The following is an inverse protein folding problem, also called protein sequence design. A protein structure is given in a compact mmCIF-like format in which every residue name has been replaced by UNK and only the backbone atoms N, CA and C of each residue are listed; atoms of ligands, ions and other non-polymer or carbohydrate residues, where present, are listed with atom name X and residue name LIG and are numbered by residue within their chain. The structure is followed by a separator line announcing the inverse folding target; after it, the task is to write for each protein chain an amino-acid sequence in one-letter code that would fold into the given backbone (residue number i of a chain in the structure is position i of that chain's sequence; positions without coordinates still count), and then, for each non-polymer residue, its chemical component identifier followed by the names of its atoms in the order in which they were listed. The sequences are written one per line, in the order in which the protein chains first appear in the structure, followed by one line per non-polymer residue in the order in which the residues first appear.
data_IF_851919519017
#
_entry.id   IF_851919519017
#
_cell.length_a   1.000
_cell.length_b   1.000
_cell.length_c   1.000
_cell.angle_alpha   90.00
_cell.angle_beta   90.00
_cell.angle_gamma   90.00
#
_symmetry.space_group_name_H-M   'P 1'
#
loop_
_entity.id
_entity.type
_entity.pdbx_description
1 polymer ?
#
# COMPACT_ATOMS: atom_id res chain seq x y z
N UNK A 1 -7.89 -17.46 3.19
CA UNK A 1 -8.79 -15.96 3.20
C UNK A 1 -8.15 -15.13 2.63
N UNK A 2 -9.12 -14.37 1.58
CA UNK A 2 -8.57 -14.07 0.92
C UNK A 2 -9.05 -12.38 1.15
N UNK A 3 -7.34 -11.58 1.04
CA UNK A 3 -7.15 -10.64 1.53
C UNK A 3 -6.16 -10.23 0.46
N UNK A 4 -6.46 -8.54 0.11
CA UNK A 4 -5.83 -7.41 -1.11
C UNK A 4 -5.31 -6.24 -0.04
N UNK A 5 -4.24 -6.05 -0.56
CA UNK A 5 -3.69 -5.19 0.02
C UNK A 5 -3.37 -3.60 -1.14
N UNK A 6 -4.08 -2.68 -0.88
CA UNK A 6 -3.39 -1.59 -1.30
C UNK A 6 -2.22 -1.43 -1.90
N UNK A 7 -1.27 -1.79 -2.71
CA UNK A 7 0.64 -1.10 -2.71
C UNK A 7 0.25 0.23 -3.29
N UNK A 8 1.17 1.06 -3.10
CA UNK A 8 1.41 2.30 -3.48
C UNK A 8 1.24 1.87 -5.15
N UNK A 9 0.43 3.10 -5.62
CA UNK A 9 0.76 2.75 -7.22
C UNK A 9 1.84 3.00 -8.16
N UNK A 10 2.24 1.74 -8.13
CA UNK A 10 3.72 1.78 -8.81
C UNK A 10 2.96 1.94 -10.30
N UNK A 11 3.32 2.66 -11.24
CA UNK A 11 3.44 3.06 -12.64
C UNK A 11 1.96 3.40 -13.12
N UNK A 12 2.26 3.78 -14.61
CA UNK A 12 1.33 4.50 -15.39
C UNK A 12 0.31 3.63 -16.09
N UNK A 13 -0.43 3.58 -16.32
CA UNK A 13 -2.08 2.70 -16.75
C UNK A 13 -2.46 3.98 -17.66
N UNK A 14 -2.07 4.66 -18.08
CA UNK A 14 -2.93 5.53 -19.01
C UNK A 14 -3.47 4.49 -20.16
N UNK A 15 -2.49 3.10 -20.07
CA UNK A 15 -3.19 2.08 -21.13
C UNK A 15 -2.43 0.65 -19.96
N UNK A 16 -3.27 -0.25 -20.12
CA UNK A 16 -2.97 -1.62 -19.74
C UNK A 16 -1.60 -2.02 -20.09
N UNK A 17 -0.86 -1.77 -19.27
CA UNK A 17 0.59 -2.41 -19.98
C UNK A 17 0.87 -4.09 -19.42
N UNK A 18 1.03 -4.70 -19.52
CA UNK A 18 1.82 -6.21 -18.80
C UNK A 18 3.39 -6.17 -18.78
N UNK A 19 3.78 -5.27 -18.67
CA UNK A 19 4.92 -4.15 -18.03
C UNK A 19 4.84 -4.23 -16.58
N UNK A 20 5.20 -4.30 -15.58
CA UNK A 20 5.75 -4.30 -14.12
C UNK A 20 6.24 -3.04 -14.09
N UNK A 21 6.69 -2.44 -14.37
CA UNK A 21 7.71 -1.35 -14.48
C UNK A 21 8.21 -0.53 -15.74
N UNK A 22 6.93 0.20 -16.69
CA UNK A 22 7.00 0.86 -17.66
C UNK A 22 7.80 2.08 -17.58
N UNK A 23 8.87 2.09 -18.66
CA UNK A 23 10.01 3.01 -18.65
C UNK A 23 9.82 4.01 -19.95
N UNK A 24 9.77 5.16 -19.82
CA UNK A 24 10.38 5.99 -20.41
C UNK A 24 11.65 5.69 -21.70
N UNK A 25 11.08 6.67 -22.87
CA UNK A 25 12.55 6.65 -23.87
C UNK A 25 13.97 6.91 -22.88
N UNK A 26 13.59 7.44 -22.22
CA UNK A 26 14.91 8.23 -21.06
C UNK A 26 15.18 7.32 -20.02
N UNK A 27 14.18 5.92 -19.99
CA UNK A 27 14.40 5.29 -18.74
C UNK A 27 13.61 5.19 -17.63
N UNK A 28 13.12 6.14 -17.27
CA UNK A 28 12.52 6.95 -16.15
C UNK A 28 11.28 5.73 -15.89
N UNK A 29 10.52 5.58 -14.65
CA UNK A 29 9.43 4.74 -14.34
C UNK A 29 8.47 5.63 -14.86
N UNK A 30 7.57 4.75 -15.31
CA UNK A 30 6.28 5.98 -15.89
C UNK A 30 5.06 6.22 -14.57
N UNK A 31 4.72 7.20 -13.88
CA UNK A 31 3.64 7.31 -12.83
C UNK A 31 2.07 7.33 -13.40
N UNK A 32 1.32 6.51 -12.66
CA UNK A 32 0.14 7.30 -12.82
C UNK A 32 -0.07 8.28 -12.26
N UNK A 33 -0.91 9.13 -12.50
CA UNK A 33 -1.54 10.46 -11.18
C UNK A 33 -3.03 10.02 -10.62
N UNK A 34 -3.42 9.06 -10.80
CA UNK A 34 -4.77 8.30 -10.31
C UNK A 34 -4.49 8.23 -8.84
N UNK A 35 -5.25 9.08 -8.23
CA UNK A 35 -5.28 9.68 -6.44
C UNK A 35 -5.88 8.20 -5.94
N UNK A 36 -4.77 7.86 -4.54
CA UNK A 36 -5.24 6.44 -3.98
C UNK A 36 -6.57 6.41 -3.67
N UNK A 37 -6.95 7.41 -3.41
CA UNK A 37 -8.28 7.34 -2.72
C UNK A 37 -9.37 6.78 -3.62
N UNK A 38 -9.48 7.34 -5.48
CA UNK A 38 -10.08 6.63 -6.26
C UNK A 38 -9.83 5.31 -6.07
N UNK A 39 -8.64 4.78 -6.29
CA UNK A 39 -8.19 2.77 -6.30
C UNK A 39 -8.95 2.20 -4.95
N UNK A 40 -8.87 2.88 -3.66
CA UNK A 40 -8.99 2.67 -2.89
C UNK A 40 -10.80 2.49 -2.67
N UNK A 41 -11.94 3.09 -3.24
CA UNK A 41 -12.89 3.14 -3.55
C UNK A 41 -13.39 1.42 -4.29
N UNK A 42 -12.67 1.67 -5.64
CA UNK A 42 -12.60 0.47 -6.60
C UNK A 42 -11.96 -0.73 -5.58
N UNK A 43 -11.10 -0.49 -4.79
CA UNK A 43 -11.43 -1.96 -3.86
C UNK A 43 -12.29 -2.35 -2.41
N UNK A 44 -13.42 -1.13 -2.24
CA UNK A 44 -14.59 -1.12 -1.78
C UNK A 44 -15.06 -1.81 -2.05
N UNK A 45 -15.52 -1.66 -3.50
CA UNK A 45 -16.12 -2.70 -4.19
C UNK A 45 -16.21 -4.42 -4.38
N UNK A 46 -14.79 -4.52 -4.17
CA UNK A 46 -14.46 -6.07 -4.31
C UNK A 46 -14.85 -6.47 -2.52
N UNK A 47 -14.73 -5.89 -2.14
CA UNK A 47 -15.13 -6.03 -0.59
C UNK A 47 -17.03 -6.31 -0.58
N UNK A 48 -17.76 -5.18 -1.46
CA UNK A 48 -19.06 -5.46 -1.55
C UNK A 48 -19.47 -6.36 -2.23
N UNK A 49 -18.76 -6.71 -3.16
CA UNK A 49 -19.39 -8.41 -4.65
C UNK A 49 -18.96 -9.30 -3.31
N UNK A 50 -18.04 -9.47 -2.19
CA UNK A 50 -17.80 -10.88 -1.47
C UNK A 50 -16.75 -11.77 -2.39
N UNK A 51 -15.64 -10.47 -2.94
CA UNK A 51 -14.70 -11.26 -4.04
C UNK A 51 -13.11 -11.15 -2.61
N UNK A 52 -13.36 -10.12 -1.70
CA UNK A 52 -12.56 -10.00 -0.61
C UNK A 52 -13.06 -9.81 0.57
N UNK A 53 -12.22 -10.37 1.68
CA UNK A 53 -12.76 -10.23 2.75
C UNK A 53 -12.73 -8.99 3.77
N UNK A 54 -11.28 -8.50 3.98
CA UNK A 54 -10.83 -7.39 4.04
C UNK A 54 -9.86 -6.66 2.80
N UNK A 55 -9.71 -5.20 2.86
CA UNK A 55 -8.72 -4.24 2.36
C UNK A 55 -7.70 -3.87 3.18
N UNK A 56 -6.36 -3.47 2.73
CA UNK A 56 -5.84 -2.70 3.57
C UNK A 56 -4.62 -2.17 2.84
N UNK A 57 -3.60 -1.28 3.47
CA UNK A 57 -2.36 -0.53 3.20
C UNK A 57 -1.46 -1.02 3.18
N UNK A 58 -0.56 -0.83 1.96
CA UNK A 58 1.36 -0.94 2.12
C UNK A 58 1.65 -0.37 1.57
N UNK A 59 3.05 0.15 2.32
CA UNK A 59 4.14 1.20 2.18
C UNK A 59 3.56 2.69 2.68
N UNK A 60 2.31 3.02 2.89
CA UNK A 60 1.70 4.42 3.06
C UNK A 60 2.48 4.93 4.14
N UNK A 61 2.58 6.03 4.21
CA UNK A 61 3.06 7.12 5.11
C UNK A 61 1.45 7.56 5.59
N UNK A 62 1.98 7.99 7.47
CA UNK A 62 0.77 8.59 8.23
C UNK A 62 -0.14 9.73 7.53
N UNK A 63 0.48 10.86 6.63
CA UNK A 63 -0.51 11.65 5.60
C UNK A 63 -1.53 10.81 4.56
N UNK A 64 -1.05 9.87 4.42
CA UNK A 64 -1.62 9.05 3.23
C UNK A 64 -2.55 8.10 3.53
N UNK A 65 -2.44 7.39 4.91
CA UNK A 65 -3.12 7.01 5.87
C UNK A 65 -4.18 7.43 6.07
N UNK A 66 -4.03 8.68 6.88
CA UNK A 66 -5.06 10.46 7.01
C UNK A 66 -5.93 10.67 5.56
N UNK A 67 -5.65 10.58 4.94
CA UNK A 67 -6.57 10.80 3.90
C UNK A 67 -7.45 9.50 3.37
N UNK A 68 -7.09 8.48 3.35
CA UNK A 68 -7.34 7.30 2.89
C UNK A 68 -8.74 7.05 4.22
N UNK A 69 -8.77 7.63 5.52
CA UNK A 69 -9.47 6.91 6.48
C UNK A 69 -10.47 7.96 6.32
N UNK A 70 -10.04 9.60 5.97
CA UNK A 70 -10.82 10.33 5.72
C UNK A 70 -12.04 10.28 4.74
N UNK A 71 -11.49 9.73 3.70
CA UNK A 71 -13.35 8.87 2.48
C UNK A 71 -13.46 7.17 3.06
N UNK A 72 -12.64 6.64 3.39
CA UNK A 72 -13.22 5.19 3.56
C UNK A 72 -14.20 4.94 4.28
N UNK A 73 -14.72 4.30 3.47
CA UNK A 73 -16.17 3.63 3.87
C UNK A 73 -15.65 2.40 4.52
N UNK A 74 -14.81 1.58 3.94
CA UNK A 74 -15.01 0.27 4.64
C UNK A 74 -12.96 0.39 5.24
N UNK A 75 -12.71 0.51 6.29
CA UNK A 75 -11.43 1.06 6.82
C UNK A 75 -10.23 0.20 6.86
N UNK A 76 -9.36 0.86 6.39
CA UNK A 76 -7.90 -0.26 5.90
C UNK A 76 -7.61 -1.46 7.86
N UNK A 77 -7.60 -2.54 7.49
CA UNK A 77 -7.54 -3.81 8.25
C UNK A 77 -6.03 -3.94 8.73
N UNK A 78 -5.24 -3.48 7.84
CA UNK A 78 -3.49 -3.61 7.88
C UNK A 78 -3.31 -2.64 7.03
N UNK A 79 -2.14 -2.28 7.77
CA UNK A 79 -0.73 -1.91 7.44
C UNK A 79 0.54 -2.56 7.20
N UNK A 80 0.94 -2.98 5.81
CA UNK A 80 2.44 -3.41 5.78
C UNK A 80 3.04 -2.21 5.21
N UNK A 81 4.35 -2.22 6.17
CA UNK A 81 5.63 -1.61 5.92
C UNK A 81 7.02 -2.62 6.40
N UNK A 82 7.66 -1.34 5.83
CA UNK A 82 8.96 -2.44 5.65
C UNK A 82 10.08 -1.74 7.54
N UNK A 83 10.01 -3.10 8.65
CA UNK A 83 10.25 -2.52 9.69
C UNK A 83 11.12 -3.60 10.20
N UNK A 84 12.78 -3.74 10.28
CA UNK A 84 13.88 -4.39 11.05
C UNK A 84 14.72 -3.90 12.05
N UNK A 85 15.77 -4.39 12.64
CA UNK A 85 16.54 -3.89 13.27
C UNK A 85 17.20 -2.53 13.18
N UNK A 86 17.50 -2.76 12.15
CA UNK A 86 17.85 -1.43 11.27
C UNK A 86 17.21 -0.36 10.99
N UNK A 87 16.01 -0.35 10.22
CA UNK A 87 15.71 0.46 10.31
C UNK A 87 13.33 -0.13 11.25
N UNK A 88 13.09 0.86 12.45
CA UNK A 88 12.24 0.29 12.71
C UNK A 88 11.17 0.94 12.14
N UNK A 89 10.88 2.19 11.84
CA UNK A 89 9.54 2.70 11.07
C UNK A 89 8.35 2.83 12.37
N UNK A 90 8.83 4.02 13.27
CA UNK A 90 8.18 3.56 14.98
C UNK A 90 6.99 4.37 14.63
N UNK A 91 6.88 4.84 13.87
CA UNK A 91 6.39 6.37 13.92
C UNK A 91 4.82 6.25 12.94
N UNK A 92 5.22 5.56 12.42
CA UNK A 92 3.76 4.94 11.47
C UNK A 92 3.31 3.81 11.47
N UNK A 93 4.04 3.04 12.67
CA UNK A 93 3.48 1.75 13.02
C UNK A 93 2.87 2.38 14.10
N UNK A 94 3.34 3.16 15.07
CA UNK A 94 2.60 3.83 16.57
C UNK A 94 1.32 4.26 15.89
N UNK A 95 1.36 5.57 14.32
CA UNK A 95 0.23 5.97 14.16
C UNK A 95 -0.88 4.89 13.94
N UNK A 96 -0.36 3.73 12.50
CA UNK A 96 -1.41 2.75 12.32
C UNK A 96 -2.13 1.78 13.11
N UNK A 97 -1.49 1.69 14.07
CA UNK A 97 -1.79 0.93 15.38
C UNK A 97 -3.07 1.74 16.51
N UNK A 98 -2.71 3.32 16.54
CA UNK A 98 -3.84 4.33 17.48
C UNK A 98 -4.91 4.11 16.53
N UNK A 99 -4.96 3.94 15.24
CA UNK A 99 -5.93 4.21 14.57
C UNK A 99 -6.64 2.90 14.36
N UNK A 100 -6.04 2.14 14.58
CA UNK A 100 -7.14 0.59 14.83
C UNK A 100 -6.73 -0.45 13.85
N UNK A 101 -5.31 -0.35 13.14
CA UNK A 101 -4.67 -0.97 12.35
C UNK A 101 -4.17 -2.21 12.62
N UNK A 102 -4.08 -3.40 12.09
CA UNK A 102 -2.53 -4.46 12.19
C UNK A 102 -1.53 -3.80 11.56
N UNK A 103 -0.47 -3.86 12.18
CA UNK A 103 1.05 -3.92 11.60
C UNK A 103 1.80 -5.11 10.85
N UNK A 104 1.57 -5.50 9.79
CA UNK A 104 2.51 -6.35 9.04
C UNK A 104 3.74 -5.83 8.63
N UNK A 105 5.02 -6.70 9.34
CA UNK A 105 6.75 -5.53 8.30
C UNK A 105 6.97 -7.05 7.52
N UNK A 106 7.29 -6.21 6.55
CA UNK A 106 8.46 -6.46 5.54
C UNK A 106 9.73 -6.47 5.89
N UNK A 107 10.25 -7.49 5.41
CA UNK A 107 12.11 -7.21 5.14
C UNK A 107 12.75 -7.96 6.84
N UNK A 108 11.92 -8.56 7.85
CA UNK A 108 11.77 -8.46 9.22
C UNK A 108 13.06 -8.99 9.69
N UNK A 109 13.98 -9.67 8.99
CA UNK A 109 15.61 -9.97 9.11
C UNK A 109 16.39 -8.96 8.19
N UNK A 110 16.09 -7.49 7.89
CA UNK A 110 17.02 -7.20 7.07
C UNK A 110 16.72 -7.79 5.12
N UNK A 111 16.45 -7.33 4.25
CA UNK A 111 16.55 -7.93 3.39
C UNK A 111 17.61 -8.86 2.83
N UNK A 112 17.84 -10.16 2.31
CA UNK A 112 19.34 -10.86 1.82
C UNK A 112 20.47 -10.34 1.36
N UNK A 113 19.81 -9.19 0.49
CA UNK A 113 21.11 -8.00 0.06
C UNK A 113 21.26 -6.90 0.99
N UNK A 114 20.81 -6.73 1.49
CA UNK A 114 21.34 -5.51 2.74
C UNK A 114 22.61 -6.04 3.91
N UNK A 115 23.85 -6.59 2.97
CA UNK A 115 25.10 -6.16 3.53
C UNK A 115 25.79 -5.31 3.82
N UNK A 116 24.94 -4.11 4.55
CA UNK A 116 26.21 -3.13 4.51
C UNK A 116 26.97 -3.11 5.47
#
# INVERSE_FOLDING_TARGET
MRFVQLFIPLAKLNQPSDELFPKGEDGSILYDNVPPEETWKAMEELVSMGLVKSIGLSNFNQSQIRRILECAHVQPVVLQVESHLGFLNQEVIDFAKSVGMVVTAYSPLGSAADQR
#
